data_IF_193098067024
#
_entry.id   IF_193098067024
#
_cell.length_a   1.000
_cell.length_b   1.000
_cell.length_c   1.000
_cell.angle_alpha   90.00
_cell.angle_beta   90.00
_cell.angle_gamma   90.00
#
_symmetry.space_group_name_H-M   'P 1'
#
loop_
_entity.id
_entity.type
_entity.pdbx_description
1 polymer ?
#
# COMPACT_ATOMS: atom_id res chain seq x y z
N UNK A 1 12.82 -1.03 0.09
CA UNK A 1 12.46 -1.11 1.53
C UNK A 1 12.54 -2.31 2.03
N UNK A 2 12.99 -2.07 3.27
CA UNK A 2 14.24 -3.65 4.06
C UNK A 2 12.93 -4.69 4.18
N UNK A 3 11.83 -3.93 4.69
CA UNK A 3 11.04 -5.05 5.21
C UNK A 3 9.79 -5.57 4.24
N UNK A 4 9.89 -5.51 2.99
CA UNK A 4 9.18 -5.56 2.10
C UNK A 4 9.20 -7.27 2.10
N UNK A 5 7.74 -7.36 2.44
CA UNK A 5 7.30 -9.46 2.28
C UNK A 5 7.57 -9.41 0.56
N UNK A 6 7.64 -8.64 0.16
CA UNK A 6 7.67 -9.44 -1.78
C UNK A 6 8.63 -9.90 -1.85
N UNK A 7 9.88 -9.12 -1.02
CA UNK A 7 11.25 -10.14 -1.35
C UNK A 7 10.99 -11.41 -1.57
N UNK A 8 10.83 -12.13 -1.16
CA UNK A 8 11.14 -13.80 -1.06
C UNK A 8 10.51 -14.39 -2.50
N UNK A 9 9.37 -13.47 -3.24
CA UNK A 9 8.98 -13.62 -4.86
C UNK A 9 9.94 -14.05 -5.82
N UNK A 10 11.73 -13.14 -5.35
CA UNK A 10 12.20 -13.26 -6.34
C UNK A 10 13.28 -14.67 -6.27
N UNK A 11 12.85 -15.54 -4.94
CA UNK A 11 13.40 -16.76 -5.09
C UNK A 11 12.82 -17.67 -6.17
N UNK A 12 11.42 -18.02 -6.62
CA UNK A 12 10.98 -17.93 -7.89
C UNK A 12 11.68 -17.99 -9.35
N UNK A 13 12.51 -17.22 -9.45
CA UNK A 13 13.38 -16.66 -9.93
C UNK A 13 14.70 -17.00 -10.30
N UNK A 14 15.22 -17.89 -9.12
CA UNK A 14 16.45 -17.98 -8.57
C UNK A 14 17.36 -17.29 -8.35
N UNK A 15 16.64 -15.83 -8.03
CA UNK A 15 17.19 -14.53 -7.51
C UNK A 15 17.31 -14.11 -6.06
N UNK A 16 18.23 -13.48 -5.48
CA UNK A 16 18.28 -12.90 -4.11
C UNK A 16 17.41 -12.38 -4.20
N UNK A 17 16.62 -12.27 -2.56
CA UNK A 17 15.82 -11.23 -1.93
C UNK A 17 16.83 -9.78 -1.54
N UNK A 18 17.56 -9.38 -1.65
CA UNK A 18 18.73 -8.94 -0.89
C UNK A 18 18.66 -8.10 -2.47
N UNK A 19 19.93 -7.99 -3.21
CA UNK A 19 20.30 -6.72 -3.76
C UNK A 19 19.32 -7.04 -5.53
N UNK A 20 19.32 -8.41 -5.72
CA UNK A 20 18.38 -8.62 -6.82
C UNK A 20 17.02 -8.38 -6.86
N UNK A 21 16.86 -7.67 -5.96
CA UNK A 21 15.13 -7.37 -5.41
C UNK A 21 15.16 -5.87 -5.69
N UNK A 22 15.98 -5.43 -5.46
CA UNK A 22 16.92 -3.98 -5.93
C UNK A 22 17.10 -3.86 -7.25
N UNK A 23 17.51 -4.44 -7.87
CA UNK A 23 18.38 -3.92 -9.69
C UNK A 23 17.88 -5.04 -10.74
N UNK A 24 17.42 -6.20 -10.29
CA UNK A 24 16.91 -6.84 -11.43
C UNK A 24 15.10 -6.75 -10.70
N UNK A 25 14.66 -6.28 -12.13
CA UNK A 25 13.03 -5.93 -11.95
C UNK A 25 12.35 -6.54 -13.43
N UNK A 26 11.29 -7.11 -12.91
CA UNK A 26 10.11 -7.69 -13.96
C UNK A 26 9.18 -6.39 -14.59
N UNK A 27 9.13 -6.37 -15.45
CA UNK A 27 8.26 -5.40 -16.38
C UNK A 27 7.55 -6.65 -16.87
N UNK A 28 5.85 -6.07 -16.89
CA UNK A 28 4.56 -6.80 -17.58
C UNK A 28 3.89 -5.82 -18.88
N UNK A 29 4.71 -5.57 -20.07
CA UNK A 29 4.47 -4.98 -20.91
C UNK A 29 2.81 -4.83 -21.20
N UNK A 30 2.75 -5.86 -21.67
CA UNK A 30 1.28 -6.58 -22.01
C UNK A 30 0.17 -6.94 -20.80
N UNK A 31 -0.21 -6.23 -19.77
CA UNK A 31 -0.69 -6.02 -18.68
C UNK A 31 -2.36 -5.80 -19.04
N UNK A 32 -1.95 -4.32 -19.72
CA UNK A 32 -3.29 -4.02 -20.30
C UNK A 32 -3.87 -4.58 -21.54
N UNK A 33 -3.56 -4.86 -22.10
CA UNK A 33 -3.88 -5.90 -23.21
C UNK A 33 -4.61 -7.37 -22.79
N UNK A 34 -3.61 -8.00 -21.98
CA UNK A 34 -4.24 -9.27 -20.71
C UNK A 34 -5.37 -9.15 -20.39
N UNK A 35 -5.19 -7.85 -19.48
CA UNK A 35 -6.48 -7.38 -18.33
C UNK A 35 -8.02 -6.80 -19.48
N UNK A 36 -8.06 -6.33 -20.82
CA UNK A 36 -8.30 -6.05 -21.73
C UNK A 36 -9.04 -7.47 -22.06
N UNK A 37 -8.40 -8.23 -22.48
CA UNK A 37 -9.15 -9.88 -22.65
C UNK A 37 -9.48 -10.49 -21.74
N UNK A 38 -9.29 -10.57 -20.87
CA UNK A 38 -10.06 -10.67 -19.20
C UNK A 38 -11.38 -10.32 -18.70
N UNK A 39 -11.51 -9.21 -19.34
CA UNK A 39 -12.15 -8.12 -18.63
C UNK A 39 -13.53 -8.33 -20.14
N UNK A 40 -13.22 -8.72 -21.29
CA UNK A 40 -13.81 -9.21 -22.29
C UNK A 40 -14.75 -10.46 -21.98
N UNK A 41 -14.42 -11.70 -21.57
CA UNK A 41 -14.65 -12.75 -21.37
C UNK A 41 -16.06 -13.37 -20.92
N UNK A 42 -17.22 -14.13 -21.33
CA UNK A 42 -18.11 -14.13 -21.11
C UNK A 42 -18.65 -14.24 -19.59
N UNK A 43 -19.19 -14.06 -18.69
CA UNK A 43 -19.03 -14.62 -17.43
C UNK A 43 -18.56 -13.93 -16.65
N UNK A 44 -17.47 -12.88 -16.46
CA UNK A 44 -16.65 -11.93 -15.99
C UNK A 44 -17.91 -11.51 -14.67
N UNK A 45 -17.43 -11.85 -13.44
CA UNK A 45 -17.90 -11.11 -12.26
C UNK A 45 -16.93 -10.12 -12.04
N UNK A 46 -17.62 -8.56 -12.13
CA UNK A 46 -16.88 -7.52 -11.88
C UNK A 46 -16.80 -7.23 -10.41
N UNK A 47 -15.28 -7.20 -9.63
CA UNK A 47 -14.99 -6.53 -8.44
C UNK A 47 -13.85 -5.55 -8.38
N UNK A 48 -13.79 -5.00 -7.28
CA UNK A 48 -13.02 -4.38 -7.15
C UNK A 48 -11.71 -4.67 -7.39
N UNK A 49 -10.85 -4.37 -7.81
CA UNK A 49 -9.02 -4.48 -8.31
C UNK A 49 -8.28 -3.68 -6.88
N UNK A 50 -7.37 -4.60 -6.25
CA UNK A 50 -6.35 -3.92 -6.10
C UNK A 50 -5.26 -4.15 -6.29
N UNK A 51 -4.67 -3.09 -6.55
CA UNK A 51 -3.31 -2.32 -7.34
C UNK A 51 -2.86 -1.84 -6.06
N UNK A 52 -1.15 -2.71 -6.19
CA UNK A 52 -0.01 -2.72 -5.64
C UNK A 52 -0.15 -3.33 -3.95
N UNK A 53 -0.99 -4.32 -3.94
CA UNK A 53 -0.67 -5.65 -3.13
C UNK A 53 0.39 -6.04 -3.02
N UNK A 54 1.11 -6.49 -3.93
CA UNK A 54 2.56 -7.05 -3.56
C UNK A 54 3.60 -5.90 -3.96
N UNK A 55 3.82 -5.19 -5.42
CA UNK A 55 4.57 -4.35 -5.39
C UNK A 55 3.61 -3.20 -5.53
N UNK A 56 4.73 -2.17 -5.66
CA UNK A 56 4.37 -0.51 -6.17
C UNK A 56 4.23 -0.02 -7.13
N UNK A 57 2.94 0.39 -7.45
CA UNK A 57 2.46 0.23 -8.76
C UNK A 57 3.44 1.70 -9.54
N UNK A 58 3.86 2.70 -8.95
CA UNK A 58 4.75 3.49 -9.27
C UNK A 58 5.97 3.72 -8.90
N UNK A 59 6.84 2.64 -9.15
CA UNK A 59 8.01 2.29 -8.99
C UNK A 59 8.65 3.18 -10.34
N UNK A 60 9.87 3.58 -9.73
CA UNK A 60 10.90 4.50 -10.32
C UNK A 60 10.46 4.14 -12.36
N UNK A 61 10.51 2.93 -12.67
CA UNK A 61 10.37 2.63 -13.89
C UNK A 61 9.06 2.92 -14.09
N UNK A 62 8.27 3.06 -13.62
CA UNK A 62 6.89 3.10 -14.25
C UNK A 62 7.12 4.77 -15.21
N UNK A 63 8.02 5.38 -14.74
CA UNK A 63 8.07 6.60 -15.36
C UNK A 63 8.56 6.59 -17.01
N UNK A 64 8.81 5.29 -17.33
CA UNK A 64 9.25 4.58 -18.95
C UNK A 64 8.28 4.22 -19.88
N UNK A 65 7.95 2.47 -18.53
CA UNK A 65 6.91 2.20 -19.15
C UNK A 65 5.20 2.28 -19.49
N UNK A 66 5.04 2.98 -18.21
CA UNK A 66 3.32 3.48 -18.03
C UNK A 66 2.89 2.35 -17.90
N UNK A 67 2.54 1.38 -17.50
CA UNK A 67 2.21 0.12 -17.50
C UNK A 67 1.37 0.36 -16.34
N UNK A 68 0.90 1.12 -15.52
CA UNK A 68 0.11 0.82 -14.58
C UNK A 68 -0.95 2.22 -15.44
N UNK A 69 -0.25 3.52 -15.95
CA UNK A 69 -1.09 3.99 -16.60
C UNK A 69 -2.38 3.38 -17.48
N UNK A 70 -1.60 2.47 -18.45
CA UNK A 70 -2.43 1.87 -19.11
C UNK A 70 -3.19 0.72 -18.90
N UNK A 71 -3.21 0.50 -17.58
CA UNK A 71 -4.20 -0.62 -16.92
C UNK A 71 -5.56 -0.04 -16.26
N UNK A 72 -5.13 1.42 -15.75
CA UNK A 72 -5.85 2.18 -15.43
C UNK A 72 -6.59 2.92 -17.13
N UNK A 73 -6.26 3.35 -17.67
CA UNK A 73 -7.18 3.37 -18.71
C UNK A 73 -7.98 2.39 -18.97
N UNK A 74 -7.80 1.01 -19.42
CA UNK A 74 -8.89 0.15 -19.45
C UNK A 74 -9.65 0.02 -18.40
N UNK A 75 -9.29 0.17 -17.36
CA UNK A 75 -10.16 0.20 -15.95
C UNK A 75 -11.21 1.22 -16.10
N UNK A 76 -10.57 2.36 -16.35
CA UNK A 76 -11.39 3.81 -16.75
C UNK A 76 -12.89 3.44 -18.00
N UNK A 77 -12.09 2.61 -19.20
CA UNK A 77 -12.94 2.61 -20.40
C UNK A 77 -14.13 1.72 -19.99
N UNK A 78 -13.82 0.86 -19.27
CA UNK A 78 -15.00 0.00 -18.84
C UNK A 78 -15.66 0.24 -17.42
N UNK A 79 -15.50 1.70 -17.08
CA UNK A 79 -16.15 1.68 -15.54
C UNK A 79 -15.72 0.63 -14.80
N UNK A 80 -15.00 0.29 -14.54
CA UNK A 80 -14.29 -1.14 -13.59
C UNK A 80 -13.54 -0.27 -12.34
N UNK A 81 -14.04 -1.19 -11.12
CA UNK A 81 -13.73 -0.14 -10.26
C UNK A 81 -11.95 -0.81 -9.34
N UNK A 82 -11.54 0.14 -8.54
CA UNK A 82 -10.24 0.12 -8.71
C UNK A 82 -9.69 0.58 -7.37
N UNK A 83 -8.67 0.04 -6.35
CA UNK A 83 -7.78 0.33 -4.94
C UNK A 83 -6.40 0.70 -5.22
N UNK A 84 -6.11 1.54 -5.47
CA UNK A 84 -4.64 1.74 -5.61
C UNK A 84 -3.77 2.07 -4.38
N UNK A 85 -2.80 1.20 -3.74
CA UNK A 85 -1.91 1.14 -2.69
C UNK A 85 -0.89 1.23 -3.11
N UNK A 86 0.22 2.59 -2.70
CA UNK A 86 0.98 3.27 -2.89
C UNK A 86 1.72 3.73 -1.95
N UNK A 87 3.60 4.36 -2.11
CA UNK A 87 3.88 5.26 -1.30
C UNK A 87 4.24 6.49 -2.30
N UNK A 88 4.17 6.19 -3.32
CA UNK A 88 4.54 6.76 -4.38
C UNK A 88 4.00 8.14 -4.53
N UNK A 89 4.28 9.61 -5.19
CA UNK A 89 3.63 10.67 -5.07
C UNK A 89 2.68 10.69 -6.82
N UNK A 90 3.65 10.03 -6.96
CA UNK A 90 3.34 10.00 -9.18
C UNK A 90 2.25 9.24 -9.26
N UNK A 91 1.17 8.78 -8.43
CA UNK A 91 -0.26 8.52 -8.62
C UNK A 91 -0.59 10.19 -9.02
N UNK A 92 -0.32 10.74 -8.86
CA UNK A 92 -0.62 12.69 -9.08
C UNK A 92 -0.47 12.43 -10.60
N UNK A 93 -0.06 12.02 -11.42
CA UNK A 93 0.31 11.86 -12.67
C UNK A 93 -0.78 11.46 -13.22
N UNK A 94 -1.82 10.54 -12.45
CA UNK A 94 -2.66 10.00 -13.21
C UNK A 94 -3.92 10.66 -12.99
N UNK A 95 -4.21 11.36 -12.08
CA UNK A 95 -5.26 12.25 -11.67
C UNK A 95 -6.63 12.93 -12.66
N UNK A 96 -6.05 12.58 -14.28
CA UNK A 96 -6.88 13.22 -15.14
C UNK A 96 -7.83 11.55 -15.22
N UNK A 97 -7.49 10.85 -14.96
CA UNK A 97 -8.44 9.65 -15.34
C UNK A 97 -9.14 9.18 -13.76
N UNK A 98 -7.85 9.02 -12.61
CA UNK A 98 -8.62 8.86 -11.47
C UNK A 98 -9.69 9.81 -10.69
N UNK A 99 -9.68 11.17 -10.64
CA UNK A 99 -10.52 12.19 -10.89
C UNK A 99 -12.40 11.65 -11.28
N UNK A 100 -12.27 12.04 -12.69
CA UNK A 100 -13.34 10.87 -13.39
C UNK A 100 -13.88 9.94 -12.60
N UNK A 101 -12.80 8.71 -12.62
CA UNK A 101 -13.49 7.60 -11.76
C UNK A 101 -13.66 7.62 -10.25
N UNK A 102 -13.51 8.81 -9.63
CA UNK A 102 -13.92 8.82 -7.98
C UNK A 102 -15.31 9.51 -8.51
N UNK A 103 -15.71 10.34 -9.62
CA UNK A 103 -16.60 10.96 -9.62
C UNK A 103 -17.57 10.01 -9.98
N UNK A 104 -17.42 8.75 -10.42
CA UNK A 104 -18.44 7.52 -10.57
C UNK A 104 -18.33 6.28 -9.03
N UNK A 105 -17.58 6.40 -7.95
CA UNK A 105 -17.66 5.98 -7.30
C UNK A 105 -16.82 4.63 -7.45
N UNK A 106 -15.70 4.52 -8.73
CA UNK A 106 -14.87 3.55 -9.20
C UNK A 106 -13.50 3.50 -8.43
N UNK A 107 -13.03 4.43 -7.86
CA UNK A 107 -11.64 4.54 -7.27
C UNK A 107 -11.73 5.03 -6.02
N UNK A 108 -10.51 4.19 -5.50
CA UNK A 108 -10.01 5.18 -3.98
C UNK A 108 -8.36 4.75 -4.15
N UNK A 109 -7.83 5.59 -3.31
CA UNK A 109 -6.56 5.58 -3.33
C UNK A 109 -5.61 5.72 -1.76
N UNK A 110 -4.90 4.39 -1.19
CA UNK A 110 -4.00 4.49 -0.13
C UNK A 110 -2.83 4.62 -0.43
N UNK A 111 -2.69 5.84 0.89
CA UNK A 111 -1.14 6.17 0.58
C UNK A 111 0.05 5.82 1.90
N UNK A 112 0.65 4.84 1.90
CA UNK A 112 1.57 4.47 2.68
C UNK A 112 2.34 5.75 3.23
N UNK A 113 2.28 5.75 4.54
CA UNK A 113 2.82 6.49 5.71
C UNK A 113 3.48 5.93 6.39
N UNK A 114 4.73 5.70 6.72
CA UNK A 114 5.58 4.81 7.83
C UNK A 114 5.80 5.60 8.87
N UNK A 115 6.47 6.62 8.43
CA UNK A 115 6.91 7.67 9.70
C UNK A 115 6.93 9.14 8.89
N UNK A 116 7.19 10.11 10.05
CA UNK A 116 7.18 11.43 9.53
C UNK A 116 8.37 12.38 9.98
N UNK A 117 9.38 11.25 10.24
CA UNK A 117 11.02 11.40 10.43
C UNK A 117 11.56 11.15 9.10
N UNK A 118 12.11 11.90 8.39
CA UNK A 118 13.02 12.12 7.20
C UNK A 118 13.76 11.25 7.72
N UNK A 119 14.90 11.27 8.14
CA UNK A 119 15.83 9.87 8.54
C UNK A 119 15.69 8.36 8.74
N UNK A 120 14.88 8.42 9.25
CA UNK A 120 13.85 7.36 9.80
C UNK A 120 13.44 6.18 8.29
N UNK A 121 12.66 7.29 7.26
CA UNK A 121 11.78 6.87 6.49
C UNK A 121 12.67 6.77 5.31
N UNK A 122 14.16 7.63 5.14
CA UNK A 122 15.18 7.39 4.18
C UNK A 122 15.68 5.71 4.28
N UNK A 123 16.16 5.51 5.60
CA UNK A 123 17.08 4.24 6.11
C UNK A 123 16.11 2.79 5.56
N UNK A 124 14.62 2.92 6.26
CA UNK A 124 14.12 1.77 5.54
C UNK A 124 13.01 1.39 4.20
N UNK A 125 13.15 2.97 3.55
CA UNK A 125 12.60 3.06 2.49
C UNK A 125 13.17 3.80 1.20
N UNK A 126 14.11 3.31 1.15
CA UNK A 126 15.88 4.61 0.19
C UNK A 126 15.00 4.95 -1.17
N UNK A 127 14.08 3.98 -1.36
CA UNK A 127 13.29 4.38 -2.79
C UNK A 127 12.06 4.91 -3.18
N UNK A 128 11.50 5.40 -1.44
CA UNK A 128 10.19 6.03 -1.88
C UNK A 128 10.25 7.38 -1.33
N UNK A 129 9.36 8.40 -1.90
CA UNK A 129 9.37 9.88 -1.83
C UNK A 129 9.35 10.15 -0.35
N UNK A 130 10.13 11.51 0.37
CA UNK A 130 9.70 11.94 1.38
C UNK A 130 8.53 12.35 2.15
N UNK A 131 8.50 11.50 3.38
CA UNK A 131 7.15 12.05 4.11
C UNK A 131 6.03 12.71 3.50
N UNK A 132 6.70 13.96 3.76
CA UNK A 132 5.70 15.39 3.89
C UNK A 132 5.15 15.27 1.97
N UNK A 133 6.07 14.80 0.84
CA UNK A 133 5.90 14.74 -0.22
C UNK A 133 4.26 13.48 -0.50
N UNK A 134 4.87 12.67 0.34
CA UNK A 134 3.36 11.52 0.44
C UNK A 134 1.82 12.56 1.18
N UNK A 135 2.26 13.20 2.15
CA UNK A 135 0.94 13.76 2.42
C UNK A 135 0.38 15.04 1.74
N UNK A 136 1.16 15.51 0.87
CA UNK A 136 0.98 16.31 -0.01
C UNK A 136 0.25 16.06 -1.32
N UNK A 137 0.57 14.36 -1.41
CA UNK A 137 -0.19 13.54 -2.94
C UNK A 137 -1.27 13.43 -2.12
N UNK A 138 -1.95 12.97 -0.55
CA UNK A 138 -2.94 12.81 0.12
C UNK A 138 -3.84 14.01 0.17
N UNK A 139 -2.92 15.40 0.02
CA UNK A 139 -4.08 16.37 0.40
C UNK A 139 -4.15 16.31 -1.45
N UNK A 140 -3.60 16.21 -2.37
CA UNK A 140 -3.69 16.91 -3.99
C UNK A 140 -4.71 15.95 -4.11
N UNK A 141 -4.60 14.64 -3.75
CA UNK A 141 -5.89 13.63 -4.06
C UNK A 141 -7.60 14.17 -3.37
N UNK A 142 -7.42 14.59 -2.48
CA UNK A 142 -8.35 14.72 -1.53
C UNK A 142 -9.17 16.36 -2.10
N UNK A 143 -8.45 16.91 -2.65
CA UNK A 143 -8.79 18.27 -3.31
C UNK A 143 -9.39 17.87 -4.99
N UNK A 144 -8.61 16.71 -5.68
CA UNK A 144 -9.18 16.49 -6.48
C UNK A 144 -10.87 15.77 -6.42
N UNK A 145 -10.88 15.31 -5.21
CA UNK A 145 -12.39 14.63 -5.02
C UNK A 145 -11.97 12.83 -5.06
N UNK A 146 -10.86 12.54 -5.15
CA UNK A 146 -10.44 11.27 -4.93
C UNK A 146 -10.41 10.52 -3.55
N UNK A 147 -11.33 9.39 -3.20
CA UNK A 147 -11.05 9.08 -1.90
C UNK A 147 -9.82 8.56 -1.78
N UNK A 148 -9.39 9.52 -0.40
CA UNK A 148 -7.71 8.84 -0.66
C UNK A 148 -7.84 8.31 1.17
N UNK A 149 -6.81 7.51 1.57
CA UNK A 149 -6.66 6.83 2.79
C UNK A 149 -5.51 6.61 3.00
N UNK A 150 -5.32 6.64 4.46
CA UNK A 150 -3.33 6.54 4.85
C UNK A 150 -3.29 5.22 5.35
N UNK A 151 -2.38 4.77 5.15
CA UNK A 151 -1.55 3.51 5.82
C UNK A 151 -0.30 3.65 6.34
N UNK A 152 -0.34 3.38 7.68
CA UNK A 152 0.49 3.03 8.64
C UNK A 152 1.19 2.16 8.83
N UNK A 153 1.76 1.74 7.49
CA UNK A 153 2.27 0.26 7.28
C UNK A 153 3.84 0.29 6.95
N UNK A 154 4.14 -0.65 7.56
CA UNK A 154 4.49 -0.82 9.09
C UNK A 154 4.68 0.08 9.80
N UNK A 155 3.77 -0.33 11.13
CA UNK A 155 4.00 0.24 12.52
C UNK A 155 5.60 -1.12 12.86
N UNK A 156 6.35 -0.29 13.38
CA UNK A 156 7.98 -1.12 13.70
C UNK A 156 7.98 -0.73 15.36
N UNK A 157 7.72 -1.34 16.45
CA UNK A 157 7.75 -1.26 17.63
C UNK A 157 9.30 -0.60 17.99
N UNK A 158 9.14 0.67 18.90
CA UNK A 158 10.61 0.90 19.35
C UNK A 158 11.26 2.32 18.69
N UNK A 159 10.73 2.32 17.50
CA UNK A 159 11.05 3.09 16.32
C UNK A 159 10.03 4.21 15.87
N UNK A 160 9.14 3.73 15.05
CA UNK A 160 8.17 4.55 14.43
C UNK A 160 6.41 4.33 15.75
N UNK A 161 6.20 3.61 16.14
CA UNK A 161 5.15 3.48 16.69
C UNK A 161 4.73 4.78 17.84
N UNK A 162 6.06 5.75 18.26
CA UNK A 162 5.89 6.82 18.92
C UNK A 162 5.06 7.86 17.50
N UNK A 163 5.02 7.56 16.10
CA UNK A 163 4.23 8.54 15.66
C UNK A 163 3.08 8.60 14.94
N UNK A 164 2.24 7.24 15.32
CA UNK A 164 1.16 7.00 14.87
C UNK A 164 0.18 7.71 15.24
N UNK A 165 -0.27 8.34 16.59
CA UNK A 165 -1.01 9.79 16.27
C UNK A 165 -0.67 10.81 15.77
N UNK A 166 0.62 11.11 15.35
CA UNK A 166 0.87 12.42 14.50
C UNK A 166 0.68 12.34 13.26
N UNK A 167 0.86 11.01 12.60
CA UNK A 167 0.78 10.41 11.20
C UNK A 167 -0.96 10.22 11.00
N UNK A 168 -1.99 9.94 12.24
CA UNK A 168 -3.25 9.87 12.41
C UNK A 168 -3.76 11.65 12.03
N UNK A 169 -3.17 12.56 12.92
CA UNK A 169 -3.55 13.85 12.77
C UNK A 169 -3.14 14.36 11.38
N UNK A 170 -1.66 14.25 10.95
CA UNK A 170 -1.54 14.71 9.32
C UNK A 170 -2.27 14.29 8.28
N UNK A 171 -3.12 12.91 8.85
CA UNK A 171 -3.81 12.59 7.49
C UNK A 171 -5.13 13.17 7.64
N UNK A 172 -5.08 13.25 8.42
CA UNK A 172 -6.52 13.88 8.91
C UNK A 172 -6.98 15.35 7.96
N UNK A 173 -5.59 16.26 8.75
CA UNK A 173 -5.67 17.54 8.16
C UNK A 173 -5.25 17.56 6.66
N UNK A 174 -4.95 16.81 5.84
CA UNK A 174 -4.78 16.23 4.33
C UNK A 174 -5.59 16.25 4.26
N UNK A 175 -6.63 15.40 4.19
CA UNK A 175 -8.24 15.25 4.03
C UNK A 175 -8.54 13.88 3.59
N UNK A 176 -7.52 12.84 4.24
CA UNK A 176 -7.77 11.89 4.49
C UNK A 176 -9.04 11.10 4.94
N UNK A 177 -9.93 10.39 4.00
CA UNK A 177 -11.18 9.69 4.44
C UNK A 177 -11.12 8.78 5.21
N UNK A 178 -10.25 8.09 5.87
CA UNK A 178 -9.86 7.13 6.90
C UNK A 178 -8.18 6.50 6.97
N UNK A 179 -7.53 5.76 7.78
CA UNK A 179 -6.59 5.67 8.02
C UNK A 179 -6.55 4.35 8.80
N UNK A 180 -5.31 3.48 8.29
CA UNK A 180 -5.38 2.39 9.27
C UNK A 180 -3.76 1.86 9.21
N UNK A 181 -3.62 0.71 10.12
CA UNK A 181 -1.89 0.08 10.48
C UNK A 181 -2.30 -1.11 10.30
N UNK A 182 -0.71 -2.07 10.32
CA UNK A 182 -0.70 -2.72 10.19
C UNK A 182 1.14 -2.76 11.02
N UNK A 183 0.87 -3.71 11.74
CA UNK A 183 2.71 -4.16 12.40
C UNK A 183 3.16 -4.83 11.43
N UNK A 184 5.06 -4.41 11.43
CA UNK A 184 6.08 -4.84 11.01
C UNK A 184 5.75 -6.34 10.99
N UNK A 185 5.87 -6.94 9.12
CA UNK A 185 5.98 -8.48 9.07
C UNK A 185 7.09 -8.94 8.69
N UNK A 186 7.65 -9.93 9.16
CA UNK A 186 8.86 -10.35 8.57
C UNK A 186 9.15 -11.62 8.30
N UNK A 187 8.71 -11.76 6.78
CA UNK A 187 8.36 -13.42 6.38
C UNK A 187 10.05 -13.92 5.80
N UNK A 188 10.15 -14.92 6.07
CA UNK A 188 11.52 -15.89 5.74
C UNK A 188 12.59 -14.64 5.71
N UNK A 189 13.32 -14.68 4.22
CA UNK A 189 14.05 -13.83 4.10
C UNK A 189 14.17 -12.12 4.52
N UNK A 190 13.05 -11.70 4.80
CA UNK A 190 12.98 -10.20 5.21
C UNK A 190 13.47 -10.41 7.11
N UNK A 191 13.27 -10.97 7.40
CA UNK A 191 13.98 -11.54 9.06
C UNK A 191 14.81 -11.16 9.31
N UNK A 192 16.13 -11.73 8.58
CA UNK A 192 17.84 -11.65 8.82
C UNK A 192 17.99 -10.17 8.00
N UNK A 193 17.15 -9.79 6.60
CA UNK A 193 17.54 -8.36 6.72
C UNK A 193 17.15 -7.23 7.58
N UNK A 194 16.11 -7.45 7.99
CA UNK A 194 15.95 -6.33 9.29
C UNK A 194 16.29 -6.98 10.35
N UNK A 195 16.77 -7.98 10.71
CA UNK A 195 17.97 -7.79 12.03
C UNK A 195 18.50 -6.91 11.68
N UNK A 196 20.02 -7.56 10.05
CA UNK A 196 20.75 -6.76 9.66
C UNK A 196 20.97 -4.69 9.92
N UNK A 197 19.93 -4.59 9.28
CA UNK A 197 19.32 -3.24 9.30
C UNK A 197 19.27 -2.49 10.58
N UNK A 198 18.48 -3.08 11.26
CA UNK A 198 18.44 -3.12 13.24
C UNK A 198 19.73 -2.79 13.65
N UNK A 199 20.56 -3.73 13.45
CA UNK A 199 21.86 -3.69 13.95
C UNK A 199 22.82 -2.85 13.53
N UNK A 200 22.76 -1.91 12.19
CA UNK A 200 23.50 -1.07 11.65
C UNK A 200 22.76 0.02 12.15
N UNK A 201 21.50 0.60 12.36
CA UNK A 201 21.07 1.82 12.38
C UNK A 201 19.92 1.81 13.77
N UNK A 202 20.12 0.84 14.80
CA UNK A 202 19.76 1.09 15.79
C UNK A 202 20.20 0.02 16.82
N UNK A 203 21.47 0.17 17.45
CA UNK A 203 21.82 -1.57 18.01
C UNK A 203 21.64 -1.20 19.18
N UNK A 204 21.10 0.05 19.99
CA UNK A 204 20.71 -0.13 21.43
C UNK A 204 19.67 -0.74 21.60
N UNK A 205 18.73 -0.56 20.40
CA UNK A 205 16.86 -0.93 20.52
C UNK A 205 16.53 -2.02 19.50
N UNK A 206 17.71 -2.93 18.85
CA UNK A 206 17.39 -4.05 18.49
C UNK A 206 16.97 -4.97 19.37
N UNK A 207 17.46 -5.30 20.16
CA UNK A 207 16.89 -6.77 21.00
C UNK A 207 15.28 -6.34 21.28
N UNK A 208 15.25 -4.79 22.09
CA UNK A 208 14.09 -4.44 22.26
C UNK A 208 12.84 -4.58 21.25
N UNK A 209 13.21 -4.20 20.10
CA UNK A 209 12.20 -4.46 18.80
C UNK A 209 11.75 -5.82 18.23
N UNK A 210 12.89 -6.80 18.62
CA UNK A 210 12.87 -7.90 18.01
C UNK A 210 12.15 -8.97 19.05
N UNK A 211 12.52 -8.59 20.90
CA UNK A 211 11.56 -9.36 21.62
C UNK A 211 10.02 -8.55 21.81
N UNK A 212 9.91 -7.47 21.00
CA UNK A 212 7.98 -6.74 20.86
C UNK A 212 7.62 -7.49 19.71
N UNK A 213 8.71 -7.78 18.85
CA UNK A 213 8.10 -8.33 17.80
C UNK A 213 7.86 -9.66 17.38
N UNK A 214 8.52 -10.64 18.11
CA UNK A 214 8.30 -12.42 18.96
C UNK A 214 7.34 -12.40 19.71
N UNK A 215 6.79 -11.40 20.87
CA UNK A 215 5.49 -11.07 21.63
C UNK A 215 4.83 -11.89 20.92
N UNK A 216 4.42 -10.43 19.84
CA UNK A 216 3.13 -10.12 19.03
C UNK A 216 2.76 -11.23 18.21
N UNK A 217 3.84 -12.05 18.20
CA UNK A 217 3.87 -13.33 17.25
C UNK A 217 3.84 -14.51 17.55
N UNK A 218 3.64 -14.91 18.84
CA UNK A 218 2.85 -15.86 19.45
C UNK A 218 4.65 -16.54 20.49
N UNK A 219 5.63 -15.13 20.66
CA UNK A 219 6.36 -15.57 21.97
C UNK A 219 7.82 -15.83 20.87
N UNK A 220 7.89 -16.89 20.11
CA UNK A 220 9.49 -16.69 19.41
C UNK A 220 9.25 -16.69 17.94
N UNK A 221 8.35 -16.58 17.37
CA UNK A 221 8.65 -15.99 15.80
C UNK A 221 8.97 -14.77 15.46
N UNK A 222 9.57 -14.42 14.65
CA UNK A 222 9.26 -13.81 13.73
C UNK A 222 8.50 -13.24 13.32
N UNK A 223 7.37 -13.93 12.57
CA UNK A 223 6.55 -14.04 11.71
C UNK A 223 5.09 -14.40 11.66
N UNK A 224 4.01 -13.74 11.67
CA UNK A 224 3.03 -15.36 11.87
C UNK A 224 2.13 -15.33 10.27
N UNK A 225 2.75 -16.91 9.96
CA UNK A 225 2.17 -17.42 8.48
C UNK A 225 0.69 -16.98 8.19
N UNK A 226 -0.37 -16.78 9.52
CA UNK A 226 -1.89 -17.36 9.58
C UNK A 226 -2.66 -16.42 8.34
N UNK A 227 -3.40 -16.61 8.04
CA UNK A 227 -3.79 -15.30 7.03
C UNK A 227 -4.89 -14.54 7.55
N UNK A 228 -5.57 -15.01 8.86
CA UNK A 228 -6.39 -13.90 9.45
C UNK A 228 -5.48 -13.61 10.68
N UNK A 229 -4.45 -13.60 11.04
CA UNK A 229 -3.84 -12.88 12.12
C UNK A 229 -2.38 -12.49 11.92
N UNK A 230 -1.93 -13.00 10.49
CA UNK A 230 -0.75 -12.34 10.19
C UNK A 230 -0.77 -10.45 10.20
N UNK A 231 -1.70 -9.76 9.92
CA UNK A 231 -2.03 -8.54 9.97
C UNK A 231 -2.12 -7.59 11.15
N UNK A 232 -2.27 -8.46 12.25
CA UNK A 232 -2.47 -8.04 13.37
C UNK A 232 -1.52 -8.29 14.60
N UNK A 233 -1.41 -7.65 15.56
CA UNK A 233 -0.46 -8.07 16.43
C UNK A 233 -1.23 -8.32 17.58
N UNK A 234 -0.71 -9.46 18.36
CA UNK A 234 -1.73 -10.12 19.61
C UNK A 234 -0.62 -9.84 20.73
N UNK A 235 -0.99 -9.82 21.84
CA UNK A 235 -0.54 -9.47 22.97
C UNK A 235 -0.64 -8.09 23.62
N UNK A 236 -0.09 -7.37 24.62
CA UNK A 236 -0.01 -6.22 25.43
C UNK A 236 0.33 -4.91 24.15
N UNK A 237 1.65 -5.07 23.40
CA UNK A 237 1.54 -4.12 22.76
C UNK A 237 0.93 -3.71 21.16
N UNK A 238 0.82 -4.60 21.10
CA UNK A 238 -0.39 -4.89 19.63
C UNK A 238 -1.86 -4.24 20.45
N UNK A 239 -2.49 -4.83 21.91
CA UNK A 239 -3.42 -4.12 22.04
C UNK A 239 -3.82 -2.47 22.31
N UNK A 240 -2.45 -2.29 22.76
CA UNK A 240 -1.68 -0.80 23.17
C UNK A 240 -2.09 0.05 21.99
N UNK A 241 -1.16 -0.93 21.19
CA UNK A 241 -1.22 0.15 19.66
C UNK A 241 -2.78 0.26 19.36
N UNK A 242 -3.79 -0.67 19.32
CA UNK A 242 -5.19 -0.72 19.11
C UNK A 242 -5.50 0.45 19.22
N UNK A 243 -5.66 0.57 20.63
CA UNK A 243 -6.20 1.12 21.79
C UNK A 243 -5.82 2.74 21.66
N UNK A 244 -4.28 3.42 21.29
CA UNK A 244 -3.52 4.43 20.88
C UNK A 244 -4.37 4.90 19.38
N UNK A 245 -3.85 3.77 18.59
CA UNK A 245 -4.63 4.43 17.49
C UNK A 245 -6.37 4.75 17.60
N UNK A 246 -7.11 3.77 18.02
CA UNK A 246 -8.72 4.06 17.85
C UNK A 246 -8.99 5.60 19.00
N UNK A 247 -7.94 6.05 19.76
CA UNK A 247 -8.35 7.49 20.59
C UNK A 247 -7.69 7.89 19.51
N UNK A 248 -6.85 8.37 18.58
CA UNK A 248 -6.45 9.12 17.70
C UNK A 248 -7.15 9.06 16.75
N UNK A 249 -8.11 8.61 16.02
CA UNK A 249 -8.60 8.37 15.17
C UNK A 249 -10.25 8.79 15.99
N UNK A 250 -10.58 9.00 16.76
CA UNK A 250 -11.63 9.55 17.28
C UNK A 250 -11.76 11.10 17.64
N UNK A 251 -10.05 11.58 18.48
CA UNK A 251 -9.72 12.79 18.59
C UNK A 251 -9.52 13.68 16.87
N UNK A 252 -8.81 12.70 15.98
CA UNK A 252 -9.19 14.09 14.99
C UNK A 252 -10.27 13.72 13.59
N UNK A 253 -11.25 12.82 14.88
CA UNK A 253 -12.57 12.62 13.85
C UNK A 253 -12.86 12.18 11.98
N UNK A 254 -11.76 11.54 12.16
CA UNK A 254 -11.09 10.42 11.34
C UNK A 254 -11.99 8.96 10.71
N UNK A 255 -12.40 8.69 9.77
CA UNK A 255 -13.23 7.83 9.89
C UNK A 255 -14.63 7.23 10.54
N UNK A 256 -15.18 8.76 10.99
CA UNK A 256 -16.20 8.51 12.01
C UNK A 256 -17.64 7.83 11.57
N UNK A 257 -17.86 7.62 10.06
CA UNK A 257 -19.18 6.79 9.93
C UNK A 257 -18.47 5.33 9.86
N UNK A 258 -17.76 4.70 9.70
CA UNK A 258 -16.82 3.58 9.79
C UNK A 258 -17.38 2.76 8.22
N UNK A 259 -17.54 3.78 7.30
CA UNK A 259 -18.33 3.65 5.96
C UNK A 259 -17.14 2.57 5.03
N UNK A 260 -17.34 1.36 5.37
CA UNK A 260 -16.35 0.67 4.05
C UNK A 260 -16.51 0.92 3.08
N UNK A 261 -15.41 1.43 2.19
CA UNK A 261 -15.20 2.24 1.01
C UNK A 261 -15.90 0.78 0.34
N UNK A 262 -17.08 1.33 0.08
CA UNK A 262 -17.70 0.46 -0.96
C UNK A 262 -17.26 1.09 -2.51
N UNK A 263 -16.75 0.59 -3.23
CA UNK A 263 -16.55 0.95 -5.05
C UNK A 263 -18.16 0.20 -6.02
N UNK A 264 -18.68 0.93 -6.82
CA UNK A 264 -19.38 0.34 -7.72
C UNK A 264 -19.24 -0.36 -8.63
N UNK A 265 -19.66 -1.76 -8.35
CA UNK A 265 -19.23 -2.79 -9.69
C UNK A 265 -20.69 -2.61 -10.71
N UNK A 266 -21.39 -1.88 -10.39
CA UNK A 266 -22.71 -1.99 -11.66
C UNK A 266 -22.67 -1.02 -12.67
N UNK A 267 -21.49 -0.39 -12.48
CA UNK A 267 -21.35 0.36 -13.86
C UNK A 267 -20.68 -0.28 -14.96
N UNK A 268 -19.81 -1.77 -14.71
CA UNK A 268 -19.00 -2.47 -15.23
C UNK A 268 -19.63 -2.87 -16.67
N UNK A 269 -18.83 -2.26 -17.58
CA UNK A 269 -19.15 -2.42 -18.82
C UNK A 269 -18.22 -3.43 -19.88
N UNK A 270 -18.22 -4.48 -20.72
CA UNK A 270 -17.12 -5.16 -20.99
C UNK A 270 -16.32 -4.25 -22.02
N UNK A 271 -15.15 -4.56 -22.06
CA UNK A 271 -14.43 -3.60 -23.41
C UNK A 271 -15.04 -4.02 -24.80
N UNK A 272 -14.79 -2.75 -25.86
CA UNK A 272 -15.73 -3.03 -26.60
C UNK A 272 -15.01 -4.19 -27.77
N UNK A 273 -15.13 -5.28 -28.37
CA UNK A 273 -14.13 -6.18 -29.29
C UNK A 273 -13.32 -5.34 -30.23
N UNK A 274 -12.78 -6.38 -30.65
CA UNK A 274 -12.34 -5.82 -32.02
C UNK A 274 -12.81 -5.25 -33.26
N UNK A 275 -13.81 -6.24 -33.13
CA UNK A 275 -15.75 -5.83 -33.83
C UNK A 275 -16.68 -4.70 -33.28
N UNK A 276 -15.86 -3.47 -33.35
CA UNK A 276 -16.79 -2.28 -34.00
C UNK A 276 -17.60 -2.60 -35.15
N UNK A 277 -18.86 -2.13 -35.35
CA UNK A 277 -19.57 -2.16 -36.61
C UNK A 277 -19.36 -2.40 -37.55
N UNK A 278 -20.23 -3.61 -37.58
CA UNK A 278 -20.55 -4.21 -38.56
C UNK A 278 -22.44 -4.07 -38.38
N UNK A 279 -23.09 -2.74 -38.53
CA UNK A 279 -23.79 -2.01 -39.41
C UNK A 279 -24.16 -1.08 -38.79
#
# INVERSE_FOLDING_TARGET
>A
CIYCFARPTHAYHDLSPGLDFETKLFAKPDAAALLRAELGKRGYACQPIAMGTNTDPYQPIERDWRITRSVIEVLAECDHPLIITTKSDRVLRDLDLLAPMAAKELVAVAISVTSLRPRIAMTIEPRAPHPERRLAAVRKLADSGVPVYVNIAPVIPAITDDEVEAIVARAAGAGARGVSFIPVRLPWEVAPLFRAWLDEHFPDRAGKVMSIIQSMRGGNRDNDPGFFTRMRGQGPWGDLLRTRFMIARRRFDIDRNHEKLRLRTDLFRPPRGPQGELF
#
